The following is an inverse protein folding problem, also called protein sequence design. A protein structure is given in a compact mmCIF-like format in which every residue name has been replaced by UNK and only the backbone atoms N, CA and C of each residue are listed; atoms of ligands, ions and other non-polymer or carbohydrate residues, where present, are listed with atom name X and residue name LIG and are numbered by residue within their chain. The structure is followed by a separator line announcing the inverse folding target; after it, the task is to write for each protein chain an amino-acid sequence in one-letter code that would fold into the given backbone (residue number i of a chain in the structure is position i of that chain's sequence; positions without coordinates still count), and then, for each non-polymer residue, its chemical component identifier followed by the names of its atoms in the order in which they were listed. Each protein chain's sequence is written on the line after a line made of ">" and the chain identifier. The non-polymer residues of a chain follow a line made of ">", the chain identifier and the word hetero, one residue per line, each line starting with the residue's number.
data_IF_860031384870
#
_entry.id   IF_860031384870
#
_cell.length_a   1.000
_cell.length_b   1.000
_cell.length_c   1.000
_cell.angle_alpha   90.00
_cell.angle_beta   90.00
_cell.angle_gamma   90.00
#
_symmetry.space_group_name_H-M   'P 1'
#
loop_
_entity.id
_entity.type
_entity.pdbx_description
1 polymer ?
#
# COMPACT_ATOMS: atom_id res chain seq x y z
N UNK A 1 -13.96 7.19 26.26
CA UNK A 1 -14.18 8.24 25.23
C UNK A 1 -13.52 7.41 23.89
N UNK A 2 -14.83 7.13 22.66
CA UNK A 2 -14.76 6.59 21.44
C UNK A 2 -13.93 7.37 20.79
N UNK A 3 -12.95 6.48 20.02
CA UNK A 3 -12.25 6.73 19.40
C UNK A 3 -12.89 7.70 17.77
N UNK A 4 -12.07 8.57 17.02
CA UNK A 4 -12.95 9.33 15.86
C UNK A 4 -13.11 7.83 15.01
N UNK A 5 -12.65 6.91 14.59
CA UNK A 5 -12.89 5.38 13.68
C UNK A 5 -13.56 4.61 14.59
N UNK A 6 -13.97 4.76 15.64
CA UNK A 6 -15.45 4.38 16.56
C UNK A 6 -16.51 4.95 16.45
N UNK A 7 -16.64 5.99 16.15
CA UNK A 7 -17.82 7.18 15.83
C UNK A 7 -17.83 6.83 14.74
N UNK A 8 -17.60 6.73 13.89
CA UNK A 8 -17.32 6.94 12.14
C UNK A 8 -18.04 5.57 12.15
N UNK A 9 -17.76 4.53 12.73
CA UNK A 9 -18.22 3.13 12.30
C UNK A 9 -19.89 2.30 13.18
N UNK A 10 -19.77 3.58 14.39
CA UNK A 10 -21.42 3.54 14.41
C UNK A 10 -22.14 4.35 13.82
N UNK A 11 -21.69 5.43 13.37
CA UNK A 11 -22.38 6.39 12.23
C UNK A 11 -22.99 5.76 10.86
N UNK A 12 -21.88 4.82 10.56
CA UNK A 12 -22.15 4.35 9.06
C UNK A 12 -22.78 3.45 9.23
N UNK A 13 -23.08 2.33 10.52
CA UNK A 13 -23.85 1.22 10.94
C UNK A 13 -25.44 1.76 11.32
N UNK A 14 -25.37 3.01 11.94
CA UNK A 14 -26.39 3.45 12.17
C UNK A 14 -27.43 3.97 10.83
N UNK A 15 -27.03 4.47 9.77
CA UNK A 15 -27.28 5.49 8.30
C UNK A 15 -28.02 4.30 7.94
N UNK A 16 -27.45 2.51 8.09
CA UNK A 16 -27.73 1.28 6.96
C UNK A 16 -29.38 0.95 7.97
N UNK A 17 -29.76 1.23 9.03
CA UNK A 17 -30.87 1.16 9.88
C UNK A 17 -31.94 2.08 9.33
N UNK A 18 -31.72 3.11 8.54
CA UNK A 18 -32.78 4.47 8.58
C UNK A 18 -33.41 3.67 7.45
N UNK A 19 -35.02 3.03 7.31
CA UNK A 19 -35.89 3.30 6.42
C UNK A 19 -36.19 2.88 5.04
N UNK A 20 -35.34 4.31 4.55
CA UNK A 20 -35.86 4.70 3.60
C UNK A 20 -34.61 5.44 2.88
N UNK A 21 -34.18 5.37 1.27
CA UNK A 21 -33.20 6.24 0.61
C UNK A 21 -33.07 7.30 0.58
N UNK A 22 -34.35 8.36 0.71
CA UNK A 22 -34.72 9.83 0.83
C UNK A 22 -34.01 10.13 2.28
N UNK A 23 -34.71 9.70 3.59
CA UNK A 23 -33.62 10.01 5.02
C UNK A 23 -32.50 9.11 5.26
N UNK A 24 -31.87 8.52 4.33
CA UNK A 24 -30.60 8.31 4.11
C UNK A 24 -29.74 9.23 3.46
N UNK A 25 -30.53 10.09 2.42
CA UNK A 25 -29.54 11.30 1.48
C UNK A 25 -30.08 12.49 2.53
N UNK A 26 -31.16 13.05 3.19
CA UNK A 26 -31.27 13.95 4.22
C UNK A 26 -30.47 14.24 5.16
N UNK A 27 -30.30 13.21 5.77
CA UNK A 27 -29.10 12.81 7.29
C UNK A 27 -27.94 13.16 6.49
N UNK A 28 -27.65 12.17 5.21
CA UNK A 28 -26.19 12.57 4.29
C UNK A 28 -25.86 14.31 4.13
N UNK A 29 -27.42 14.74 3.34
CA UNK A 29 -27.32 16.19 3.21
C UNK A 29 -26.59 16.99 4.56
N UNK A 30 -27.43 16.83 5.48
CA UNK A 30 -27.61 17.83 6.88
C UNK A 30 -26.08 17.68 7.46
N UNK A 31 -25.05 16.46 7.64
CA UNK A 31 -24.02 16.14 8.04
C UNK A 31 -22.89 16.84 6.96
N UNK A 32 -23.22 16.52 5.37
CA UNK A 32 -22.00 17.72 4.51
C UNK A 32 -22.47 19.16 4.87
N UNK A 33 -23.35 19.64 5.13
CA UNK A 33 -24.51 20.86 5.64
C UNK A 33 -23.47 21.33 6.83
N UNK A 34 -23.22 20.47 7.75
CA UNK A 34 -22.68 20.77 9.49
C UNK A 34 -21.02 20.44 8.57
N UNK A 35 -20.50 20.33 7.81
CA UNK A 35 -19.41 20.00 7.69
C UNK A 35 -18.90 21.36 7.06
N UNK A 36 -20.13 21.77 5.77
CA UNK A 36 -19.60 22.92 5.15
C UNK A 36 -19.73 24.54 5.76
N UNK A 37 -20.59 24.95 7.40
CA UNK A 37 -20.92 25.60 7.98
C UNK A 37 -19.08 26.13 8.75
N UNK A 38 -18.50 24.61 8.81
CA UNK A 38 -17.15 24.93 9.42
C UNK A 38 -16.00 24.97 8.23
N UNK A 39 -16.40 24.46 7.14
CA UNK A 39 -15.37 24.51 5.96
C UNK A 39 -15.46 25.81 5.38
N UNK A 40 -15.33 27.06 5.99
CA UNK A 40 -14.36 28.23 5.30
C UNK A 40 -12.76 28.38 5.84
N UNK A 41 -12.31 27.06 6.56
CA UNK A 41 -10.88 27.06 6.73
C UNK A 41 -10.57 25.58 6.65
N UNK A 42 -10.12 25.23 5.79
CA UNK A 42 -9.03 24.68 5.32
C UNK A 42 -9.66 22.86 5.64
N UNK A 43 -9.33 22.41 4.34
CA UNK A 43 -9.95 20.69 4.53
C UNK A 43 -9.41 19.76 5.66
N UNK A 44 -9.47 18.62 5.72
CA UNK A 44 -9.98 17.45 7.28
C UNK A 44 -8.29 16.90 7.37
N UNK A 45 -7.37 17.65 6.52
CA UNK A 45 -5.56 17.58 6.94
C UNK A 45 -5.12 18.61 7.21
N UNK A 46 -5.73 19.91 6.82
CA UNK A 46 -4.80 20.84 7.26
C UNK A 46 -4.07 21.23 8.56
N UNK A 47 -4.58 20.42 9.25
CA UNK A 47 -3.77 20.71 10.65
C UNK A 47 -2.67 19.63 10.55
N UNK A 48 -2.39 19.24 9.56
CA UNK A 48 -0.81 18.38 9.32
C UNK A 48 0.27 19.21 8.74
N UNK A 49 -0.43 20.35 8.54
CA UNK A 49 0.60 21.40 7.09
C UNK A 49 1.22 22.63 8.28
N UNK A 50 0.98 22.96 9.32
CA UNK A 50 1.43 23.84 10.03
C UNK A 50 2.78 23.43 11.07
N UNK A 51 3.41 22.36 10.59
CA UNK A 51 4.97 23.01 11.55
C UNK A 51 5.56 23.87 10.98
N UNK A 52 6.18 24.76 11.34
CA UNK A 52 7.19 25.74 12.05
C UNK A 52 8.05 24.88 11.70
N UNK A 53 8.53 24.29 10.41
CA UNK A 53 10.11 23.71 9.98
C UNK A 53 10.87 24.62 9.67
N UNK A 54 12.24 25.11 10.57
CA UNK A 54 13.07 26.12 9.60
C UNK A 54 13.40 26.48 8.47
N UNK A 55 14.09 28.02 8.15
CA UNK A 55 14.06 28.92 7.65
C UNK A 55 15.07 27.72 6.22
N UNK A 56 15.53 27.16 6.19
CA UNK A 56 16.29 26.15 5.00
C UNK A 56 15.73 26.01 4.60
N UNK A 57 15.74 25.76 3.08
CA UNK A 57 15.62 25.23 1.60
C UNK A 57 15.61 23.77 1.61
N UNK A 58 14.77 22.99 1.36
CA UNK A 58 14.86 21.65 0.96
C UNK A 58 16.03 21.27 0.24
N UNK A 59 16.56 19.73 0.41
CA UNK A 59 18.02 19.49 -0.16
C UNK A 59 17.61 19.43 -2.31
N UNK A 60 16.05 19.06 -2.08
CA UNK A 60 15.92 18.68 -3.86
C UNK A 60 15.42 19.97 -4.11
N UNK A 61 15.90 20.68 -5.10
CA UNK A 61 15.78 21.91 -5.58
C UNK A 61 15.86 21.66 -7.30
N UNK A 62 14.57 22.37 -7.63
CA UNK A 62 14.34 22.00 -9.56
C UNK A 62 13.90 23.41 -9.29
N UNK A 63 14.59 23.70 -10.59
CA UNK A 63 14.44 24.89 -11.25
C UNK A 63 13.02 24.90 -11.76
N UNK A 64 12.63 23.59 -12.55
CA UNK A 64 11.18 23.76 -13.28
C UNK A 64 10.32 23.41 -12.17
N UNK A 65 10.61 23.19 -10.99
CA UNK A 65 9.22 22.84 -9.88
C UNK A 65 8.98 21.30 -10.05
N UNK A 66 9.95 20.48 -10.71
CA UNK A 66 8.75 19.30 -11.04
C UNK A 66 10.47 18.03 -10.58
N UNK A 67 10.14 17.24 -10.37
CA UNK A 67 10.77 16.22 -10.34
C UNK A 67 10.51 14.88 -10.80
N UNK A 68 11.71 14.00 -11.71
CA UNK A 68 11.11 12.72 -12.20
C UNK A 68 11.76 11.68 -11.24
N UNK A 69 10.50 10.77 -11.02
CA UNK A 69 10.52 9.68 -10.58
C UNK A 69 10.74 8.83 -11.32
N UNK A 70 11.61 7.32 -11.27
CA UNK A 70 11.75 6.52 -12.20
C UNK A 70 11.55 5.19 -10.93
N UNK A 71 10.52 4.38 -11.20
CA UNK A 71 10.04 3.19 -10.27
C UNK A 71 9.89 2.17 -11.10
N UNK A 72 11.05 0.94 -11.04
CA UNK A 72 11.11 0.46 -11.74
C UNK A 72 11.67 0.34 -13.41
N UNK A 73 12.16 1.43 -13.88
CA UNK A 73 12.07 1.71 -15.24
C UNK A 73 11.14 2.46 -15.92
N UNK A 74 9.65 2.40 -15.03
CA UNK A 74 8.79 3.43 -15.20
C UNK A 74 9.00 4.89 -14.97
N UNK A 75 8.79 5.69 -15.94
CA UNK A 75 9.21 7.05 -15.13
C UNK A 75 7.76 8.13 -15.21
N UNK A 76 8.02 9.02 -14.45
CA UNK A 76 6.95 9.92 -13.81
C UNK A 76 7.80 11.22 -13.57
N UNK A 77 6.80 12.14 -14.32
CA UNK A 77 7.17 13.30 -14.05
C UNK A 77 6.04 14.05 -13.52
N UNK A 78 6.41 15.01 -12.00
CA UNK A 78 5.78 15.83 -10.77
C UNK A 78 5.73 16.36 -10.47
N UNK A 79 4.67 17.25 -10.03
CA UNK A 79 5.26 18.97 -9.40
C UNK A 79 5.60 18.16 -8.29
N UNK A 80 7.08 18.94 -7.47
CA UNK A 80 7.45 18.72 -6.30
C UNK A 80 6.44 19.29 -5.25
N UNK A 81 5.55 20.15 -5.67
CA UNK A 81 4.79 21.02 -4.62
C UNK A 81 3.92 19.97 -4.59
N UNK A 82 2.83 19.26 -4.98
CA UNK A 82 2.23 18.43 -5.03
C UNK A 82 2.27 17.24 -4.12
N UNK A 83 3.66 16.80 -4.02
CA UNK A 83 4.51 15.50 -3.16
C UNK A 83 4.57 16.67 -1.97
N UNK A 84 4.83 17.69 -1.65
CA UNK A 84 5.01 18.30 -0.30
C UNK A 84 3.98 18.58 0.20
N UNK A 85 2.51 18.40 -0.37
CA UNK A 85 1.77 19.98 0.22
C UNK A 85 0.25 18.33 1.09
N UNK A 86 0.26 17.24 0.29
CA UNK A 86 -0.99 16.42 0.86
C UNK A 86 -0.59 15.34 1.47
N UNK A 87 0.56 14.54 1.52
CA UNK A 87 1.27 13.52 2.34
C UNK A 87 2.25 13.64 2.83
N UNK A 88 2.67 14.73 3.94
CA UNK A 88 3.89 14.65 4.47
C UNK A 88 4.78 13.97 4.84
N UNK A 89 4.04 13.20 5.97
CA UNK A 89 4.74 12.11 6.01
C UNK A 89 4.45 10.70 5.70
N UNK A 90 4.53 10.68 4.01
CA UNK A 90 5.14 9.87 3.18
C UNK A 90 6.03 10.17 3.00
N UNK A 91 6.68 8.55 1.95
CA UNK A 91 8.02 8.40 1.65
C UNK A 91 8.33 9.89 0.72
N UNK A 92 7.39 9.84 -0.48
CA UNK A 92 7.60 10.85 -0.98
C UNK A 92 7.72 12.43 -0.61
N UNK A 93 6.51 12.76 0.11
CA UNK A 93 6.24 13.75 1.34
C UNK A 93 7.59 14.07 1.41
N UNK A 94 8.29 13.45 2.71
CA UNK A 94 9.35 13.31 3.52
C UNK A 94 10.88 13.46 2.05
N UNK A 95 10.76 12.70 1.33
CA UNK A 95 11.91 12.95 0.41
C UNK A 95 12.06 14.33 -0.36
N UNK A 96 10.65 14.62 -0.61
CA UNK A 96 10.92 16.32 -0.96
C UNK A 96 10.99 17.42 0.22
N UNK A 97 10.89 16.92 1.56
CA UNK A 97 11.56 17.95 2.41
C UNK A 97 12.92 17.50 2.97
N UNK A 98 13.50 16.62 2.48
CA UNK A 98 14.87 16.71 2.65
C UNK A 98 15.88 17.32 2.79
N UNK A 99 16.52 17.61 4.36
CA UNK A 99 17.37 18.80 3.95
C UNK A 99 18.98 18.44 3.56
N UNK A 100 19.08 17.23 3.86
CA UNK A 100 20.55 16.91 3.27
C UNK A 100 20.49 15.69 2.01
N UNK A 101 21.39 15.30 0.94
CA UNK A 101 21.58 14.28 0.52
C UNK A 101 21.74 12.70 1.23
N UNK A 102 21.81 12.61 2.50
CA UNK A 102 21.78 11.67 3.56
C UNK A 102 20.64 11.20 3.75
N UNK A 103 20.04 12.41 3.80
CA UNK A 103 18.43 11.76 3.96
C UNK A 103 17.41 11.46 2.89
N UNK A 104 17.88 12.39 1.91
CA UNK A 104 17.43 11.67 0.42
C UNK A 104 17.61 10.10 0.08
N UNK A 105 19.01 9.67 0.10
CA UNK A 105 19.75 8.55 0.17
C UNK A 105 18.93 7.74 0.99
N UNK A 106 18.44 7.82 1.94
CA UNK A 106 17.46 7.14 3.00
C UNK A 106 16.21 6.75 2.39
N UNK A 107 16.06 7.46 1.47
CA UNK A 107 14.26 7.13 1.02
C UNK A 107 14.20 6.70 -0.14
N UNK A 108 15.28 6.75 -0.87
CA UNK A 108 15.12 6.05 -2.06
C UNK A 108 16.07 5.00 -2.44
N UNK A 109 16.12 4.60 -3.22
CA UNK A 109 17.62 3.69 -4.03
C UNK A 109 19.00 4.33 -5.00
N UNK A 110 18.64 5.28 -5.68
CA UNK A 110 19.65 6.11 -6.43
C UNK A 110 18.76 7.29 -6.31
N UNK A 111 19.86 8.46 -6.58
CA UNK A 111 19.57 10.09 -6.52
C UNK A 111 20.38 10.58 -7.85
N UNK A 112 20.13 10.91 -8.76
CA UNK A 112 20.90 11.86 -9.74
C UNK A 112 20.35 13.22 -9.65
N UNK A 113 21.81 14.37 -9.11
CA UNK A 113 21.36 15.77 -9.71
C UNK A 113 21.68 16.09 -10.57
N UNK A 114 21.01 16.55 -11.72
CA UNK A 114 21.02 17.17 -12.76
C UNK A 114 21.70 18.87 -12.84
N UNK A 115 22.93 19.19 -12.89
CA UNK A 115 23.70 20.37 -13.42
C UNK A 115 22.74 21.47 -14.24
N UNK A 116 21.88 20.55 -15.62
CA UNK A 116 21.63 21.53 -16.45
C UNK A 116 20.19 21.79 -16.80
N UNK A 117 20.06 22.62 -16.21
CA UNK A 117 18.48 23.36 -15.95
C UNK A 117 17.22 22.14 -16.08
N UNK A 118 17.41 20.95 -15.89
CA UNK A 118 16.22 19.61 -15.77
C UNK A 118 15.91 19.66 -14.76
N UNK A 119 14.77 18.36 -14.50
CA UNK A 119 14.57 18.13 -13.47
C UNK A 119 15.21 16.92 -12.68
N UNK A 120 15.64 16.77 -11.08
CA UNK A 120 16.47 15.84 -10.72
C UNK A 120 15.77 14.43 -10.83
N UNK A 121 16.39 13.53 -10.97
CA UNK A 121 15.83 12.12 -10.86
C UNK A 121 16.05 11.34 -9.67
N UNK A 122 15.04 10.81 -8.98
CA UNK A 122 14.97 9.55 -7.87
C UNK A 122 14.46 8.19 -8.29
N UNK A 123 15.48 7.31 -8.23
CA UNK A 123 15.19 5.91 -8.58
C UNK A 123 14.69 5.30 -7.34
N UNK A 124 13.79 3.62 -8.11
CA UNK A 124 13.49 2.80 -7.08
C UNK A 124 13.18 1.74 -7.24
N UNK A 125 14.22 0.76 -6.58
CA UNK A 125 13.82 -0.60 -7.23
C UNK A 125 12.52 -1.27 -6.83
N UNK A 126 11.12 -0.88 -7.36
CA UNK A 126 10.14 -1.65 -6.79
C UNK A 126 9.19 -1.57 -8.24
N UNK A 127 8.10 -2.33 -8.47
CA UNK A 127 7.65 -2.60 -9.59
C UNK A 127 6.49 -1.58 -9.63
N UNK A 128 6.77 -0.59 -10.43
CA UNK A 128 5.86 0.73 -11.26
C UNK A 128 5.01 0.14 -11.45
N UNK A 129 3.84 -1.20 -11.95
CA UNK A 129 2.75 -0.76 -12.42
C UNK A 129 1.69 -0.15 -11.48
N UNK A 130 1.74 -0.40 -10.04
CA UNK A 130 0.90 0.35 -9.42
C UNK A 130 1.16 1.95 -8.81
N UNK A 131 2.10 2.25 -9.30
CA UNK A 131 2.18 4.01 -8.94
C UNK A 131 1.49 4.89 -9.50
N UNK A 132 1.14 4.24 -10.39
CA UNK A 132 -0.17 5.77 -10.88
C UNK A 132 -1.28 5.58 -9.76
N UNK A 133 -1.37 4.87 -9.38
CA UNK A 133 -2.54 4.92 -8.08
C UNK A 133 -2.04 5.79 -7.18
N UNK A 134 -0.78 5.47 -6.47
CA UNK A 134 0.05 6.21 -6.07
C UNK A 134 0.16 7.17 -5.99
N UNK A 135 0.27 8.10 -6.85
CA UNK A 135 0.58 9.40 -8.10
C UNK A 135 -0.81 10.39 -7.67
N UNK A 136 -2.37 9.56 -8.21
CA UNK A 136 -3.14 9.73 -7.98
C UNK A 136 -3.54 10.82 -6.62
N UNK A 137 -3.08 9.89 -5.57
CA UNK A 137 -3.48 10.58 -4.06
C UNK A 137 -3.17 11.82 -4.38
N UNK A 138 -1.62 12.53 -4.75
CA UNK A 138 -0.56 13.50 -4.50
C UNK A 138 -1.16 14.36 -5.78
N UNK A 139 -1.90 14.00 -6.79
CA UNK A 139 -2.62 14.56 -7.50
C UNK A 139 -3.88 15.29 -7.35
N UNK A 140 -4.62 14.12 -6.86
CA UNK A 140 -6.35 14.26 -7.37
C UNK A 140 -6.45 14.52 -5.66
N UNK A 141 -6.08 14.09 -4.52
CA UNK A 141 -6.27 13.61 -3.12
C UNK A 141 -7.68 12.85 -2.87
N UNK A 142 -7.18 11.92 -4.56
CA UNK A 142 -8.65 10.67 -3.95
C UNK A 142 -7.73 9.83 -4.13
N UNK A 143 -8.37 8.44 -3.49
CA UNK A 143 -7.44 7.31 -4.07
C UNK A 143 -8.67 6.04 -4.13
N UNK A 144 -8.16 5.47 -5.52
CA UNK A 144 -9.32 4.63 -6.17
C UNK A 144 -8.57 3.23 -6.11
N UNK A 145 -9.06 2.35 -5.80
CA UNK A 145 -8.78 0.96 -6.25
C UNK A 145 -8.90 0.37 -7.32
N UNK A 146 -8.13 0.11 -7.81
CA UNK A 146 -7.89 -0.34 -9.93
C UNK A 146 -8.26 -1.63 -10.04
N UNK A 147 -9.19 -2.21 -10.15
CA UNK A 147 -9.73 -3.70 -10.46
C UNK A 147 -8.33 -4.77 -11.27
N UNK A 148 -7.52 -4.20 -11.18
CA UNK A 148 -6.11 -4.96 -12.00
C UNK A 148 -4.95 -5.61 -11.13
N UNK A 149 -5.33 -4.52 -9.93
CA UNK A 149 -4.12 -4.63 -8.98
C UNK A 149 -4.70 -5.98 -7.59
N UNK A 150 -3.48 -6.75 -7.56
CA UNK A 150 -4.35 -7.71 -6.53
C UNK A 150 -4.07 -6.96 -5.30
N UNK A 151 -5.10 -7.09 -4.42
CA UNK A 151 -5.18 -6.15 -3.09
C UNK A 151 -3.68 -5.81 -2.12
N UNK A 152 -2.95 -7.50 -2.36
CA UNK A 152 -1.99 -7.76 -1.48
C UNK A 152 -0.37 -7.00 -1.26
N UNK A 153 -0.58 -6.84 -3.06
CA UNK A 153 0.50 -6.44 -3.79
C UNK A 153 -0.06 -4.68 -3.46
N UNK A 154 -1.12 -4.05 -3.47
CA UNK A 154 -1.25 -3.17 -3.52
C UNK A 154 -0.72 -2.33 -1.80
N UNK A 155 -1.61 -3.21 -1.14
CA UNK A 155 -1.35 -3.00 0.49
C UNK A 155 0.58 -2.44 0.68
N UNK A 156 1.23 -3.96 0.10
CA UNK A 156 2.29 -3.88 -0.13
C UNK A 156 3.27 -2.68 -0.56
N UNK A 157 2.94 -1.93 -1.35
CA UNK A 157 2.93 -0.65 -1.99
C UNK A 157 2.42 0.64 -1.15
N UNK A 158 1.50 0.85 -0.68
CA UNK A 158 0.76 1.43 0.50
C UNK A 158 2.20 1.67 1.78
N UNK A 159 2.50 0.68 2.50
CA UNK A 159 3.06 0.27 3.21
C UNK A 159 4.52 0.82 3.13
N UNK A 160 4.84 0.42 1.73
CA UNK A 160 6.51 1.06 1.06
C UNK A 160 6.45 2.52 0.72
N UNK A 161 5.00 3.01 0.30
CA UNK A 161 4.93 4.40 0.03
C UNK A 161 4.85 5.53 1.15
N UNK A 162 4.74 4.92 2.35
CA UNK A 162 4.11 5.20 3.62
C UNK A 162 2.34 5.92 3.54
N UNK A 163 1.82 5.16 2.62
CA UNK A 163 0.24 5.98 2.56
C UNK A 163 -0.83 4.74 3.50
N UNK A 164 -1.56 5.53 4.21
CA UNK A 164 -2.66 4.80 5.12
C UNK A 164 -3.79 4.15 3.99
N UNK A 165 -4.38 3.11 4.05
CA UNK A 165 -5.16 2.27 3.42
C UNK A 165 -7.04 3.03 4.01
N UNK A 166 -6.43 3.56 4.87
CA UNK A 166 -8.27 4.72 5.19
C UNK A 166 -8.37 5.60 4.37
N UNK A 167 -7.16 5.63 3.33
CA UNK A 167 -7.49 7.24 2.20
C UNK A 167 -8.75 6.68 1.19
N UNK A 168 -8.47 5.85 1.23
CA UNK A 168 -9.13 4.77 0.04
C UNK A 168 -10.37 5.48 0.10
N UNK A 169 -11.17 5.81 -1.02
CA UNK A 169 -12.39 5.90 -1.09
C UNK A 169 -13.59 4.99 -0.89
N UNK A 170 -14.63 4.90 -0.55
CA UNK A 170 -15.58 4.22 0.17
C UNK A 170 -16.13 3.49 -1.06
N UNK A 171 -16.08 3.95 -2.62
CA UNK A 171 -16.56 2.74 -3.55
C UNK A 171 -15.57 1.51 -3.95
N UNK A 172 -14.09 1.73 -3.10
CA UNK A 172 -13.09 1.24 -2.88
C UNK A 172 -12.67 0.52 -2.47
N UNK A 173 -13.12 0.85 -0.99
CA UNK A 173 -12.64 0.41 0.40
C UNK A 173 -13.89 -1.10 0.56
N UNK A 174 -14.96 -1.03 0.08
CA UNK A 174 -15.90 -1.99 0.14
C UNK A 174 -15.59 -3.02 -0.88
N UNK A 175 -14.45 -3.10 -1.91
CA UNK A 175 -14.00 -4.22 -2.98
C UNK A 175 -12.48 -4.66 -2.43
N UNK A 176 -11.48 -3.49 -1.37
CA UNK A 176 -10.45 -3.46 -1.00
C UNK A 176 -10.33 -4.76 -0.09
N UNK A 177 -11.03 -4.27 1.22
CA UNK A 177 -11.27 -5.10 2.02
C UNK A 177 -11.59 -6.35 2.34
N UNK A 178 -12.67 -6.69 1.62
CA UNK A 178 -13.15 -8.45 1.45
C UNK A 178 -11.62 -8.97 0.33
N UNK A 179 -11.23 -8.41 -0.46
CA UNK A 179 -10.49 -8.66 -1.23
C UNK A 179 -9.10 -9.33 -1.05
N UNK A 180 -8.56 -8.41 0.27
CA UNK A 180 -7.77 -8.31 0.99
C UNK A 180 -7.81 -9.87 1.71
N UNK A 181 -9.24 -10.00 2.64
CA UNK A 181 -8.85 -10.82 3.45
C UNK A 181 -9.07 -12.59 3.00
N UNK A 182 -9.76 -11.87 1.52
CA UNK A 182 -9.74 -13.55 0.73
C UNK A 182 -8.14 -14.09 0.47
N UNK A 183 -7.81 -12.73 0.04
CA UNK A 183 -6.12 -13.71 -0.36
C UNK A 183 -5.40 -13.77 0.77
N UNK A 184 -5.31 -13.18 2.25
CA UNK A 184 -4.38 -13.24 3.13
C UNK A 184 -4.90 -15.04 3.91
N UNK A 185 -5.94 -15.02 3.38
CA UNK A 185 -7.17 -16.63 3.95
C UNK A 185 -6.08 -17.84 2.81
N UNK A 186 -6.38 -17.39 2.00
CA UNK A 186 -5.68 -18.45 0.51
C UNK A 186 -4.17 -18.65 1.11
N UNK A 187 -3.15 -17.43 1.06
CA UNK A 187 -2.01 -17.61 1.70
C UNK A 187 -1.37 -18.42 2.79
N UNK A 188 -2.47 -18.10 3.39
CA UNK A 188 -2.59 -18.67 4.84
C UNK A 188 -2.55 -20.48 4.72
N UNK A 189 -3.55 -20.63 4.17
CA UNK A 189 -4.16 -22.37 3.44
C UNK A 189 -2.93 -22.94 2.86
N UNK A 190 -2.35 -21.79 1.78
CA UNK A 190 -0.85 -22.66 1.08
C UNK A 190 0.44 -23.04 2.24
N UNK A 191 0.37 -22.05 3.27
CA UNK A 191 1.48 -21.95 3.98
C UNK A 191 0.87 -23.59 5.10
N UNK A 192 -0.03 -23.55 5.16
CA UNK A 192 -0.05 -24.61 6.21
C UNK A 192 -0.18 -26.10 5.35
N UNK A 193 -0.41 -26.06 4.14
CA UNK A 193 -0.42 -27.09 3.03
C UNK A 193 1.08 -27.28 2.95
N UNK A 194 1.82 -26.70 2.72
CA UNK A 194 3.11 -26.67 2.67
C UNK A 194 3.88 -26.90 3.71
N UNK A 195 3.67 -26.36 5.01
CA UNK A 195 4.17 -26.82 5.88
C UNK A 195 3.86 -28.67 6.46
N UNK A 196 2.60 -29.18 6.24
CA UNK A 196 2.43 -30.47 6.13
C UNK A 196 2.89 -30.93 5.44
N UNK A 197 3.59 -30.91 3.98
CA UNK A 197 4.01 -31.71 3.12
C UNK A 197 5.32 -31.52 3.94
N UNK A 198 5.87 -30.65 3.87
CA UNK A 198 7.66 -30.32 4.77
C UNK A 198 7.37 -31.74 6.02
N UNK A 199 6.44 -31.43 6.71
CA UNK A 199 6.30 -32.38 8.23
C UNK A 199 6.71 -33.75 7.63
N UNK A 200 5.92 -34.05 7.08
CA UNK A 200 5.56 -35.60 6.68
C UNK A 200 7.48 -35.92 5.68
N UNK A 201 7.52 -35.23 4.84
CA UNK A 201 8.70 -35.29 4.53
C UNK A 201 10.00 -35.40 5.65
N UNK A 202 10.10 -34.39 6.35
CA UNK A 202 11.15 -35.00 7.58
C UNK A 202 10.74 -36.15 8.20
N UNK A 203 9.27 -36.43 8.91
CA UNK A 203 8.98 -38.29 8.64
C UNK A 203 9.55 -39.00 8.08
N UNK A 204 9.60 -39.26 7.17
CA UNK A 204 9.77 -39.69 5.77
C UNK A 204 11.71 -40.00 5.94
N UNK A 205 12.52 -39.13 6.21
CA UNK A 205 13.84 -39.53 6.33
C UNK A 205 14.58 -40.89 7.30
N UNK A 206 14.29 -41.95 6.26
CA UNK A 206 14.46 -43.06 6.30
C UNK A 206 15.91 -43.36 6.71
N UNK A 207 17.12 -42.27 6.26
CA UNK A 207 18.81 -42.25 6.22
C UNK A 207 18.78 -43.29 4.56
N UNK A 208 20.35 -43.02 4.58
CA UNK A 208 21.10 -43.23 3.45
C UNK A 208 21.46 -44.73 3.57
N UNK A 209 21.31 -45.66 4.53
CA UNK A 209 21.38 -46.98 4.44
C UNK A 209 20.84 -48.06 3.47
N UNK A 210 20.95 -48.64 2.91
CA UNK A 210 20.49 -49.44 2.12
C UNK A 210 19.55 -50.16 2.35
N UNK A 211 19.32 -50.28 3.05
CA UNK A 211 18.25 -50.78 3.47
C UNK A 211 16.73 -49.83 3.99
N UNK A 212 17.31 -48.48 4.17
CA UNK A 212 16.88 -47.17 4.17
C UNK A 212 16.23 -46.70 2.92
N UNK A 213 17.01 -47.16 2.06
CA UNK A 213 16.37 -47.23 0.71
C UNK A 213 15.16 -48.12 -0.24
N UNK A 214 15.38 -49.09 0.86
CA UNK A 214 14.15 -50.27 0.17
C UNK A 214 13.05 -50.08 1.02
N UNK A 215 13.24 -49.49 2.00
CA UNK A 215 12.15 -48.94 3.10
C UNK A 215 11.38 -47.58 2.58
N UNK A 216 12.08 -46.98 1.64
CA UNK A 216 11.81 -45.72 1.02
C UNK A 216 11.07 -46.08 -0.17
N UNK A 217 11.37 -47.05 -0.56
CA UNK A 217 10.84 -47.69 -2.30
C UNK A 217 9.28 -48.52 -1.73
N UNK A 218 8.96 -49.43 -0.86
CA UNK A 218 7.95 -49.67 -0.29
C UNK A 218 6.86 -48.99 0.55
N UNK A 219 7.54 -47.90 1.28
CA UNK A 219 6.87 -46.84 1.82
C UNK A 219 6.17 -46.07 0.27
N UNK A 220 6.71 -45.54 -0.57
CA UNK A 220 6.19 -44.82 -1.68
C UNK A 220 5.24 -45.50 -2.58
N UNK A 221 5.27 -47.20 -2.81
CA UNK A 221 4.69 -48.14 -3.24
C UNK A 221 3.12 -47.90 -2.19
N UNK A 222 3.48 -47.89 -1.02
CA UNK A 222 2.16 -48.30 -0.28
C UNK A 222 1.30 -46.79 -0.17
N UNK A 223 1.81 -45.60 0.39
CA UNK A 223 1.40 -44.26 0.91
C UNK A 223 1.02 -43.55 -0.43
N UNK A 224 2.00 -43.67 -1.51
CA UNK A 224 1.38 -42.96 -3.05
C UNK A 224 1.38 -43.95 -3.88
N UNK A 225 0.14 -44.65 -4.37
CA UNK A 225 0.07 -45.17 -5.06
C UNK A 225 0.14 -45.21 -6.80
N UNK A 226 0.32 -43.63 -6.47
CA UNK A 226 0.30 -43.26 -8.29
C UNK A 226 1.55 -42.88 -8.97
N UNK A 227 2.68 -43.18 -7.73
CA UNK A 227 3.95 -42.76 -7.87
C UNK A 227 4.49 -44.05 -8.54
N UNK A 228 3.94 -44.99 -8.81
CA UNK A 228 4.19 -46.22 -9.55
C UNK A 228 4.15 -46.35 -11.11
N UNK A 229 4.03 -45.41 -11.42
CA UNK A 229 4.21 -45.40 -13.02
C UNK A 229 5.37 -44.86 -13.84
N UNK A 230 6.36 -44.77 -13.12
CA UNK A 230 7.77 -44.56 -13.64
C UNK A 230 8.87 -45.70 -12.88
N UNK A 231 8.49 -46.95 -12.34
CA UNK A 231 9.50 -47.82 -11.52
C UNK A 231 9.71 -48.70 -13.17
#
# INVERSE_FOLDING_TARGET
>A
MMTVAEERREVVQGLNYLPNSNTRQHAKREWKMRDDHECKEKGPYSYLLDSKDDDEPPYIQSKTGNIIIDVGGQIHNTRIDNLKNFLPASRLGKLVRAKSLIDVLKLCDAYVEEESNNSPIVFYDRNGQGFNTILDIYRFQILHFTEKSCAIILKSDFDYWGIDEILLEPCCALKYYPEMEICVKEQESEKKAKDIIIQRAKEETFGDTRLAKVRKRLWNLIEYPESGKDA
#
